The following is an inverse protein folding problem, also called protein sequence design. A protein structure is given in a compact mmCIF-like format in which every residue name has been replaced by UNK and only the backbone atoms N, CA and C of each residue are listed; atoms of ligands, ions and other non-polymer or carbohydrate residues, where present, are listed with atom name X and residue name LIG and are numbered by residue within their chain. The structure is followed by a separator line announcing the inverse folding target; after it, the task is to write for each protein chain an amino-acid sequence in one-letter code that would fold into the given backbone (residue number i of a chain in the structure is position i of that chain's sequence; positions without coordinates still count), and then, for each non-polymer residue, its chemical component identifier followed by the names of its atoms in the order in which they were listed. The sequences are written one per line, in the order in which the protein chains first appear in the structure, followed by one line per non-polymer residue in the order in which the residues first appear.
data_IF_449690304945
#
_entry.id   IF_449690304945
#
_cell.length_a   1.000
_cell.length_b   1.000
_cell.length_c   1.000
_cell.angle_alpha   90.00
_cell.angle_beta   90.00
_cell.angle_gamma   90.00
#
_symmetry.space_group_name_H-M   'P 1'
#
loop_
_entity.id
_entity.type
_entity.pdbx_description
1 polymer ?
#
# COMPACT_ATOMS: atom_id res chain seq x y z
N UNK A 1 2.03 19.55 13.41
CA UNK A 1 1.16 18.75 13.06
C UNK A 1 0.24 18.27 14.35
N UNK A 2 -1.10 18.34 13.87
CA UNK A 2 -2.46 18.21 14.63
C UNK A 2 -2.31 16.49 15.15
N UNK A 3 -2.18 16.15 16.10
CA UNK A 3 -2.19 14.61 17.27
C UNK A 3 -2.64 14.28 16.10
N UNK A 4 -4.34 14.38 15.65
CA UNK A 4 -4.69 13.72 14.66
C UNK A 4 -4.09 12.93 13.37
N UNK A 5 -2.84 13.63 12.78
CA UNK A 5 -2.21 13.33 11.70
C UNK A 5 -1.00 12.02 11.71
N UNK A 6 -0.54 12.44 13.06
CA UNK A 6 0.70 11.49 13.57
C UNK A 6 -0.28 10.47 13.72
N UNK A 7 -1.63 9.94 14.66
CA UNK A 7 -1.82 9.18 14.93
C UNK A 7 -2.88 8.39 13.38
N UNK A 8 -2.85 8.83 12.17
CA UNK A 8 -3.03 8.03 10.87
C UNK A 8 -1.77 7.97 10.61
N UNK A 9 -1.12 8.55 10.30
CA UNK A 9 0.28 8.31 9.86
C UNK A 9 0.92 6.66 10.57
N UNK A 10 0.66 6.58 12.04
CA UNK A 10 0.73 5.39 12.95
C UNK A 10 0.25 4.09 12.72
N UNK A 11 -1.46 4.42 12.52
CA UNK A 11 -1.76 3.62 11.57
C UNK A 11 -1.67 2.92 10.42
N UNK A 12 -1.24 4.15 9.36
CA UNK A 12 -1.22 3.49 8.32
C UNK A 12 0.17 2.64 7.62
N UNK A 13 1.46 2.97 8.90
CA UNK A 13 2.54 2.06 9.09
C UNK A 13 2.23 1.07 9.65
N UNK A 14 0.85 0.55 10.71
CA UNK A 14 0.66 -0.52 11.17
C UNK A 14 0.56 -1.01 10.25
N UNK A 15 -0.76 -0.66 9.17
CA UNK A 15 -1.33 -1.24 7.98
C UNK A 15 -0.63 -2.27 7.17
N UNK A 16 1.03 -1.40 6.75
CA UNK A 16 1.73 -1.47 5.82
C UNK A 16 3.04 -2.80 6.85
N UNK A 17 2.85 -2.54 7.77
CA UNK A 17 3.58 -3.92 8.82
C UNK A 17 2.97 -5.49 8.75
N UNK A 18 1.69 -4.96 9.43
CA UNK A 18 0.36 -6.41 9.16
C UNK A 18 0.34 -6.69 7.30
N UNK A 19 0.36 -5.72 6.69
CA UNK A 19 -0.15 -6.20 4.78
C UNK A 19 1.81 -7.21 5.02
N UNK A 20 2.65 -6.87 5.41
CA UNK A 20 3.88 -7.74 5.24
C UNK A 20 3.56 -8.69 5.76
N UNK A 21 3.46 -8.82 6.92
CA UNK A 21 3.14 -10.48 7.56
C UNK A 21 2.28 -11.10 6.98
N UNK A 22 0.99 -10.74 6.20
CA UNK A 22 0.41 -11.65 5.80
C UNK A 22 1.18 -11.77 4.03
N UNK A 23 1.78 -11.02 3.71
CA UNK A 23 2.66 -11.63 2.65
C UNK A 23 3.24 -12.75 2.17
N UNK A 24 4.39 -12.96 4.09
CA UNK A 24 5.26 -13.91 4.53
C UNK A 24 4.23 -15.10 4.81
N UNK A 25 2.91 -14.76 5.12
CA UNK A 25 1.88 -15.85 5.51
C UNK A 25 1.38 -16.89 4.48
N UNK A 26 1.23 -16.14 3.53
CA UNK A 26 0.49 -16.40 1.84
C UNK A 26 1.65 -17.26 1.06
N UNK A 27 2.85 -16.57 1.06
CA UNK A 27 4.10 -16.87 0.68
C UNK A 27 4.14 -18.63 0.84
N UNK A 28 3.93 -18.91 2.06
CA UNK A 28 4.43 -20.20 3.04
C UNK A 28 3.13 -21.56 2.36
N UNK A 29 2.28 -20.58 1.96
CA UNK A 29 1.28 -22.02 1.52
C UNK A 29 1.53 -22.74 -0.03
N UNK A 30 1.65 -23.85 -0.04
CA UNK A 30 1.89 -24.97 -1.08
C UNK A 30 1.26 -24.67 -1.85
N UNK A 31 1.61 -24.96 -3.25
CA UNK A 31 0.49 -25.54 -4.43
C UNK A 31 -0.65 -26.40 -4.06
N UNK A 32 -0.39 -27.58 -3.18
CA UNK A 32 -1.55 -28.58 -3.09
C UNK A 32 -2.34 -28.15 -1.90
N UNK A 33 -2.10 -27.55 -0.98
CA UNK A 33 -2.91 -26.68 -0.16
C UNK A 33 -3.82 -25.26 -0.31
N UNK A 34 -3.87 -24.50 -1.53
CA UNK A 34 -4.10 -23.22 -1.88
C UNK A 34 -5.50 -23.31 -1.73
N UNK A 35 -6.28 -24.56 -1.97
CA UNK A 35 -7.90 -24.78 -1.99
C UNK A 35 -8.23 -25.67 -0.80
N UNK A 36 -7.36 -25.02 0.19
CA UNK A 36 -8.05 -25.65 1.66
C UNK A 36 -8.91 -24.55 2.34
N UNK A 37 -9.36 -24.68 2.66
CA UNK A 37 -9.92 -23.35 3.82
C UNK A 37 -9.36 -22.62 4.84
N UNK A 38 -8.38 -22.96 5.08
CA UNK A 38 -7.15 -22.64 5.96
C UNK A 38 -6.60 -21.48 5.44
N UNK A 39 -6.30 -21.89 4.20
CA UNK A 39 -5.56 -21.09 3.08
C UNK A 39 -6.30 -19.89 2.25
N UNK A 40 -7.57 -20.46 2.00
CA UNK A 40 -8.43 -19.15 1.52
C UNK A 40 -8.12 -18.12 2.87
N UNK A 41 -8.97 -18.80 3.92
CA UNK A 41 -8.54 -17.63 4.76
C UNK A 41 -7.76 -16.57 5.13
N UNK A 42 -6.36 -17.45 5.01
CA UNK A 42 -5.17 -16.61 5.08
C UNK A 42 -5.41 -15.61 3.54
N UNK A 43 -5.56 -16.18 2.17
CA UNK A 43 -5.83 -15.16 1.37
C UNK A 43 -6.08 -13.84 1.67
N UNK A 44 -7.85 -14.70 1.78
CA UNK A 44 -8.74 -13.33 2.48
C UNK A 44 -8.48 -12.35 3.80
N UNK A 45 -7.51 -12.89 4.44
CA UNK A 45 -7.05 -11.71 5.31
C UNK A 45 -5.78 -10.86 4.57
N UNK A 46 -5.38 -11.67 3.67
CA UNK A 46 -4.44 -10.87 2.87
C UNK A 46 -5.38 -9.61 1.87
N UNK A 47 -6.18 -10.11 0.98
CA UNK A 47 -6.80 -8.82 0.78
C UNK A 47 -7.67 -7.79 1.51
N UNK A 48 -8.26 -8.22 2.50
CA UNK A 48 -8.41 -7.25 3.68
C UNK A 48 -7.69 -5.85 3.90
N UNK A 49 -6.57 -6.70 4.18
CA UNK A 49 -5.11 -5.81 5.02
C UNK A 49 -4.98 -5.10 3.54
N UNK A 50 -4.54 -5.59 2.30
CA UNK A 50 -4.44 -4.74 1.47
C UNK A 50 -4.79 -3.66 1.04
N UNK A 51 -6.23 -3.60 0.74
CA UNK A 51 -7.11 -2.96 0.69
C UNK A 51 -7.09 -1.76 1.54
N UNK A 52 -6.88 -2.48 2.79
CA UNK A 52 -7.40 -1.12 3.76
C UNK A 52 -5.51 -0.68 3.91
N UNK A 53 -4.66 -1.23 3.81
CA UNK A 53 -3.32 -0.05 3.51
C UNK A 53 -3.93 0.62 2.42
N UNK A 54 -4.12 0.39 1.50
CA UNK A 54 -3.71 0.97 -0.19
C UNK A 54 -5.07 2.29 0.18
N UNK A 55 -6.26 2.01 0.58
CA UNK A 55 -7.11 2.65 0.75
C UNK A 55 -6.90 3.69 2.22
N UNK A 56 -6.14 3.88 3.31
CA UNK A 56 -6.21 4.35 4.26
C UNK A 56 -4.78 5.47 3.27
N UNK A 57 -3.90 4.74 2.51
CA UNK A 57 -3.29 5.91 1.86
C UNK A 57 -3.48 7.02 0.97
N UNK A 58 -4.88 6.62 0.30
CA UNK A 58 -5.52 7.38 -1.07
C UNK A 58 -6.24 8.43 -0.27
N UNK A 59 -7.17 7.98 0.88
CA UNK A 59 -8.18 8.87 1.79
C UNK A 59 -7.34 9.77 2.75
N UNK A 60 -6.52 9.80 3.01
CA UNK A 60 -5.96 10.01 4.29
C UNK A 60 -4.48 10.73 4.61
N UNK A 61 -3.55 9.91 3.65
CA UNK A 61 -2.33 10.20 3.65
C UNK A 61 -1.94 11.58 2.15
N UNK A 62 -1.85 10.59 1.12
CA UNK A 62 -1.82 11.77 -0.35
C UNK A 62 -2.36 12.94 -0.18
N UNK A 63 -3.99 13.03 0.53
CA UNK A 63 -4.65 14.21 0.38
C UNK A 63 -4.23 15.22 1.36
N UNK A 64 -3.04 15.12 2.64
CA UNK A 64 -2.74 16.07 3.51
C UNK A 64 -1.25 16.31 2.92
N UNK A 65 -0.94 15.40 2.15
CA UNK A 65 0.40 15.41 1.90
C UNK A 65 0.65 16.18 0.15
N UNK A 66 -1.21 16.19 -0.50
CA UNK A 66 -0.98 17.02 -1.63
C UNK A 66 -1.52 18.48 -0.77
N UNK A 67 -1.94 19.18 0.11
CA UNK A 67 -2.14 20.10 0.91
C UNK A 67 -0.70 20.81 1.19
N UNK A 68 0.30 20.00 1.68
CA UNK A 68 1.76 20.80 2.00
C UNK A 68 2.51 21.05 0.40
N UNK A 69 2.23 21.15 -0.66
CA UNK A 69 2.61 20.78 -1.55
C UNK A 69 2.00 22.47 -2.66
N UNK A 70 1.10 22.82 -2.02
CA UNK A 70 0.42 24.28 -3.15
C UNK A 70 1.71 25.62 -3.04
N UNK A 71 2.67 25.60 -2.03
CA UNK A 71 3.79 26.53 -1.71
C UNK A 71 5.32 25.73 -1.92
N UNK A 72 5.01 25.02 -3.22
CA UNK A 72 6.33 24.24 -3.31
C UNK A 72 6.46 24.53 -5.06
N UNK A 73 8.15 24.40 -5.15
CA UNK A 73 8.42 24.74 -6.88
C UNK A 73 7.91 24.03 -7.52
N UNK A 74 7.85 24.39 -8.62
CA UNK A 74 7.15 23.43 -10.07
C UNK A 74 8.06 21.60 -10.08
N UNK A 75 9.86 21.89 -10.34
CA UNK A 75 10.51 20.86 -10.04
C UNK A 75 10.08 20.08 -8.97
N UNK A 76 9.58 20.26 -7.40
CA UNK A 76 9.03 19.67 -6.76
C UNK A 76 7.64 18.88 -7.02
N UNK A 77 6.91 20.11 -7.10
CA UNK A 77 5.37 19.32 -7.65
C UNK A 77 5.46 18.19 -8.93
N UNK A 78 6.56 18.44 -9.69
CA UNK A 78 6.58 17.37 -10.81
C UNK A 78 6.99 16.33 -10.49
N UNK A 79 8.03 16.35 -9.26
CA UNK A 79 8.61 14.65 -8.64
C UNK A 79 7.33 13.83 -7.81
N UNK A 80 6.45 14.93 -7.34
CA UNK A 80 5.82 14.01 -6.56
C UNK A 80 4.31 13.84 -7.64
N UNK A 81 3.99 14.60 -8.70
CA UNK A 81 3.20 13.65 -9.37
C UNK A 81 3.73 12.86 -9.92
N UNK A 82 4.78 12.60 -10.39
CA UNK A 82 5.08 11.22 -11.15
C UNK A 82 4.95 10.07 -10.13
N UNK A 83 5.29 10.37 -8.63
CA UNK A 83 4.83 9.58 -7.76
C UNK A 83 3.77 9.35 -7.09
N UNK A 84 2.64 9.71 -7.44
CA UNK A 84 1.41 9.68 -7.32
C UNK A 84 1.07 8.72 -8.53
N UNK A 85 1.28 9.09 -9.56
CA UNK A 85 0.94 8.07 -10.94
C UNK A 85 1.70 6.99 -10.54
N UNK A 86 2.72 6.41 -10.39
CA UNK A 86 3.59 5.31 -9.83
C UNK A 86 2.73 4.57 -9.07
N UNK A 87 2.31 5.39 -7.53
CA UNK A 87 1.38 5.03 -6.91
C UNK A 87 -0.12 4.39 -7.05
N UNK A 88 -0.79 5.14 -8.40
CA UNK A 88 -1.67 4.85 -8.78
C UNK A 88 -1.81 3.46 -9.72
N UNK A 89 -0.61 3.42 -10.38
CA UNK A 89 -0.47 1.73 -11.05
C UNK A 89 -0.62 0.90 -9.87
N UNK A 90 0.28 1.26 -8.78
CA UNK A 90 0.47 -0.08 -8.04
C UNK A 90 -0.71 -0.75 -7.45
N UNK A 91 -1.70 0.94 -7.18
CA UNK A 91 -3.15 0.49 -6.60
C UNK A 91 -3.92 -0.50 -7.61
N UNK A 92 -4.07 -0.49 -9.20
CA UNK A 92 -4.94 -1.08 -9.90
C UNK A 92 -4.20 -2.18 -10.01
N UNK A 93 -2.98 -2.76 -9.89
CA UNK A 93 -2.94 -4.35 -9.94
C UNK A 93 -3.03 -4.66 -8.30
N UNK A 94 -3.36 -3.96 -7.70
CA UNK A 94 -3.66 -4.58 -6.44
C UNK A 94 -5.34 -4.62 -6.09
N UNK A 95 -6.26 -3.62 -6.74
CA UNK A 95 -7.63 -4.09 -6.74
C UNK A 95 -7.92 -4.96 -7.60
N UNK A 96 -7.08 -5.09 -8.85
CA UNK A 96 -6.97 -6.84 -9.47
C UNK A 96 -7.07 -7.63 -8.83
N UNK A 97 -5.89 -7.89 -8.19
CA UNK A 97 -6.06 -9.17 -6.95
C UNK A 97 -6.67 -9.13 -6.54
N UNK A 98 -6.95 -8.06 -5.43
CA UNK A 98 -8.18 -8.27 -4.55
C UNK A 98 -9.21 -8.67 -5.05
N UNK A 99 -9.90 -8.56 -6.18
CA UNK A 99 -11.04 -8.99 -7.23
C UNK A 99 -11.01 -10.10 -7.25
N UNK A 100 -9.72 -10.83 -7.86
CA UNK A 100 -9.58 -12.15 -8.24
C UNK A 100 -9.68 -13.20 -6.73
N UNK A 101 -9.04 -12.95 -6.05
CA UNK A 101 -9.02 -13.83 -4.74
C UNK A 101 -9.94 -13.00 -3.54
N UNK A 102 -10.10 -12.67 -3.49
CA UNK A 102 -11.20 -12.23 -1.95
C UNK A 102 -12.66 -13.42 -2.08
N UNK A 103 -12.53 -13.44 -0.65
CA UNK A 103 -13.54 -14.40 -0.41
C UNK A 103 -15.29 -14.43 -0.29
N UNK A 104 -15.47 -12.95 -1.55
CA UNK A 104 -16.59 -12.61 -2.61
C UNK A 104 -16.57 -13.29 -3.61
N UNK A 105 -15.19 -13.74 -4.31
CA UNK A 105 -15.47 -14.22 -5.60
C UNK A 105 -15.88 -15.33 -5.91
N UNK A 106 -16.05 -16.38 -4.20
CA UNK A 106 -15.93 -18.08 -4.56
C UNK A 106 -15.26 -18.83 -5.81
N UNK A 107 -14.13 -18.51 -6.64
CA UNK A 107 -13.46 -19.33 -7.09
C UNK A 107 -12.62 -19.62 -6.63
N UNK A 108 -12.28 -21.28 -6.88
CA UNK A 108 -11.03 -21.53 -6.37
C UNK A 108 -9.73 -20.40 -6.86
N UNK A 109 -8.91 -21.32 -6.50
CA UNK A 109 -7.27 -20.09 -6.59
C UNK A 109 -7.17 -21.08 -7.88
N UNK A 110 -6.76 -20.03 -8.68
CA UNK A 110 -6.09 -20.46 -10.31
C UNK A 110 -4.76 -20.60 -9.92
N UNK A 111 -4.18 -20.83 -11.37
CA UNK A 111 -2.48 -21.17 -11.27
C UNK A 111 -2.01 -20.22 -11.24
N UNK A 112 -2.77 -19.10 -11.65
CA UNK A 112 -1.81 -17.86 -12.16
C UNK A 112 -1.32 -17.16 -10.51
N UNK A 113 -2.06 -17.63 -9.74
CA UNK A 113 -2.12 -17.37 -8.45
C UNK A 113 -1.07 -16.81 -7.87
N UNK A 114 0.16 -17.51 -8.29
CA UNK A 114 1.42 -17.12 -7.45
C UNK A 114 1.86 -16.30 -8.52
N UNK A 115 1.68 -15.99 -9.83
CA UNK A 115 2.42 -15.39 -10.22
C UNK A 115 1.49 -13.95 -10.00
N UNK A 116 0.52 -13.54 -10.38
CA UNK A 116 0.04 -12.48 -9.62
C UNK A 116 0.39 -12.05 -8.62
N UNK A 117 0.54 -13.15 -7.54
CA UNK A 117 0.71 -12.71 -6.16
C UNK A 117 2.31 -11.93 -6.06
N UNK A 118 2.89 -12.72 -7.05
CA UNK A 118 4.74 -12.25 -7.11
C UNK A 118 4.54 -10.69 -7.72
N UNK A 119 4.01 -10.73 -9.24
CA UNK A 119 3.68 -9.50 -9.47
C UNK A 119 3.03 -8.14 -8.48
N UNK A 120 2.33 -8.55 -7.93
CA UNK A 120 1.69 -7.77 -6.61
C UNK A 120 2.93 -7.33 -5.64
N UNK A 121 3.60 -8.17 -5.39
CA UNK A 121 4.44 -8.21 -4.40
C UNK A 121 5.75 -7.23 -4.36
N UNK A 122 6.21 -7.05 -5.76
CA UNK A 122 6.78 -6.61 -6.57
C UNK A 122 6.80 -4.96 -6.82
N UNK A 123 5.29 -5.00 -7.62
CA UNK A 123 4.98 -3.45 -7.16
C UNK A 123 4.55 -2.99 -5.88
N UNK A 124 4.24 -3.60 -4.85
CA UNK A 124 3.86 -3.40 -3.81
C UNK A 124 5.56 -2.40 -2.75
N UNK A 125 6.91 -3.28 -3.04
CA UNK A 125 8.11 -2.92 -2.48
C UNK A 125 8.20 -1.62 -3.23
N UNK A 126 8.29 -1.56 -4.63
CA UNK A 126 8.51 -0.04 -5.06
C UNK A 126 7.91 0.71 -4.82
N UNK A 127 5.93 0.55 -4.40
CA UNK A 127 5.12 1.30 -4.23
C UNK A 127 5.74 1.88 -2.57
N UNK A 128 5.85 1.05 -1.71
CA UNK A 128 6.89 1.27 -0.55
C UNK A 128 7.92 1.96 -0.35
N UNK A 129 9.12 2.52 -1.51
CA UNK A 129 9.59 2.99 -1.33
C UNK A 129 9.60 4.48 -1.68
N UNK A 130 8.70 4.29 -2.83
CA UNK A 130 7.91 5.49 -3.15
C UNK A 130 7.43 6.69 -2.44
N UNK A 131 6.83 5.65 -1.41
CA UNK A 131 6.26 6.37 -0.38
C UNK A 131 7.02 6.65 0.99
N UNK A 132 7.92 6.32 1.01
CA UNK A 132 8.93 6.66 2.45
C UNK A 132 9.52 7.54 1.57
N UNK A 133 9.97 8.40 0.12
CA UNK A 133 10.36 9.39 -0.15
C UNK A 133 9.31 10.91 -0.07
N UNK A 134 7.83 10.39 -0.25
CA UNK A 134 7.00 10.67 -0.43
C UNK A 134 7.28 11.64 1.09
N UNK A 135 7.21 10.59 2.20
CA UNK A 135 7.54 10.95 3.90
C UNK A 135 8.55 11.88 4.40
N UNK A 136 9.17 11.31 3.89
CA UNK A 136 10.80 12.04 4.11
C UNK A 136 10.82 13.43 2.94
N UNK A 137 10.21 13.90 2.22
CA UNK A 137 9.92 15.17 1.50
C UNK A 137 9.46 15.99 2.58
N UNK A 138 8.10 15.33 3.12
CA UNK A 138 7.49 16.16 3.67
C UNK A 138 7.88 16.45 5.27
N UNK A 139 8.39 15.39 5.72
CA UNK A 139 9.05 15.48 6.94
C UNK A 139 10.30 16.47 7.75
N UNK A 140 11.08 16.30 6.32
CA UNK A 140 12.02 17.50 6.10
C UNK A 140 12.13 18.86 6.02
N UNK A 141 10.28 19.28 5.14
CA UNK A 141 10.08 20.34 5.43
C UNK A 141 9.60 21.14 6.49
N UNK A 142 9.10 20.22 8.03
CA UNK A 142 9.07 20.65 8.77
C UNK A 142 10.35 20.70 10.12
N UNK A 143 11.24 20.13 9.78
CA UNK A 143 12.94 20.31 10.32
C UNK A 143 13.31 21.75 10.25
N UNK A 144 12.91 22.31 9.11
CA UNK A 144 13.56 23.92 8.77
C UNK A 144 12.90 25.19 9.17
N UNK A 145 11.62 24.15 9.66
CA UNK A 145 10.56 25.61 10.20
C UNK A 145 10.38 26.10 11.14
N UNK A 146 11.56 25.28 12.18
CA UNK A 146 11.68 25.28 13.97
C UNK A 146 13.32 25.27 14.47
N UNK A 147 13.87 26.44 12.99
CA UNK A 147 15.16 26.73 13.26
C UNK A 147 15.26 27.49 12.53
N UNK A 148 14.15 28.72 11.91
CA UNK A 148 14.25 29.95 11.66
C UNK A 148 13.71 31.05 12.65
#
# INVERSE_FOLDING_TARGET
MNDDYQYRISNWLGLRQKLLVKIVEIDKITTENLNTTSSQEKINSFCQYLIDYISSGHFEIYHRLMETLENQSPLALDKINRILNSIQDSTDIAVEFNDQYDMHNSKEIDALFRQRLSDLTESLAERFEMEDLLFDHCTNHYGQSLTA
#
